data_IF_645437050182
#
_entry.id   IF_645437050182
#
_cell.length_a   1.000
_cell.length_b   1.000
_cell.length_c   1.000
_cell.angle_alpha   90.00
_cell.angle_beta   90.00
_cell.angle_gamma   90.00
#
_symmetry.space_group_name_H-M   'P 1'
#
loop_
_entity.id
_entity.type
_entity.pdbx_description
1 polymer ?
#
# COMPACT_ATOMS: atom_id res chain seq x y z
N UNK A 1 0.84 -18.70 23.03
CA UNK A 1 0.17 -17.92 22.04
C UNK A 1 0.65 -17.18 21.50
N UNK A 2 1.02 -17.28 20.32
CA UNK A 2 2.10 -16.59 19.66
C UNK A 2 1.41 -15.47 18.86
N UNK A 3 1.26 -14.31 19.41
CA UNK A 3 0.47 -13.21 18.81
C UNK A 3 0.75 -12.53 17.13
N UNK A 4 0.07 -13.39 16.48
CA UNK A 4 0.02 -12.98 14.83
C UNK A 4 0.75 -11.78 14.88
N UNK A 5 2.07 -11.57 14.71
CA UNK A 5 2.90 -10.16 14.10
C UNK A 5 2.88 -9.77 13.16
N UNK A 6 2.40 -7.92 13.44
CA UNK A 6 1.78 -7.21 12.02
C UNK A 6 2.48 -7.45 10.54
N UNK A 7 2.36 -7.66 9.33
CA UNK A 7 2.24 -7.45 8.56
C UNK A 7 1.86 -5.96 7.78
N UNK A 8 2.60 -5.37 7.88
CA UNK A 8 2.33 -4.22 7.11
C UNK A 8 2.85 -3.97 5.81
N UNK A 9 1.66 -3.09 5.19
CA UNK A 9 2.47 -2.80 3.93
C UNK A 9 1.70 -1.55 3.60
N UNK A 10 2.67 -0.37 2.58
CA UNK A 10 2.84 0.84 2.69
C UNK A 10 3.01 1.49 1.02
N UNK A 11 2.30 2.03 -0.02
CA UNK A 11 2.32 2.69 -0.94
C UNK A 11 3.73 3.92 -0.64
N UNK A 12 4.39 4.51 -1.44
CA UNK A 12 5.82 6.23 -1.28
C UNK A 12 5.05 6.79 -1.91
N UNK A 13 4.76 6.77 -3.13
CA UNK A 13 4.08 8.38 -3.96
C UNK A 13 2.59 8.98 -3.72
N UNK A 14 2.91 9.44 -2.47
CA UNK A 14 1.46 10.13 -1.94
C UNK A 14 1.21 9.69 -0.77
N UNK A 15 1.68 8.53 -0.48
CA UNK A 15 1.64 8.09 1.35
C UNK A 15 2.53 8.54 1.55
N UNK A 16 3.71 7.60 1.76
CA UNK A 16 4.73 7.93 2.66
C UNK A 16 5.76 9.02 2.44
N UNK A 17 5.72 9.30 0.85
CA UNK A 17 6.38 10.61 0.81
C UNK A 17 5.12 11.93 1.19
N UNK A 18 4.02 11.83 1.51
CA UNK A 18 3.01 13.20 1.98
C UNK A 18 3.00 12.93 3.54
N UNK A 19 3.49 12.10 4.71
CA UNK A 19 3.72 12.34 5.53
C UNK A 19 4.99 11.12 6.43
N UNK A 20 6.30 11.67 5.44
CA UNK A 20 7.37 10.63 6.13
C UNK A 20 7.58 9.94 7.92
N UNK A 21 7.37 11.85 8.75
CA UNK A 21 7.57 11.96 10.23
C UNK A 21 6.69 10.55 10.31
N UNK A 22 5.36 10.78 10.26
CA UNK A 22 4.15 9.69 10.70
C UNK A 22 5.05 8.12 10.34
N UNK A 23 4.87 7.66 8.58
CA UNK A 23 5.43 6.70 8.44
C UNK A 23 6.84 6.30 8.66
N UNK A 24 7.86 7.03 9.12
CA UNK A 24 9.31 6.85 9.80
C UNK A 24 8.59 5.70 11.44
N UNK A 25 7.46 6.96 12.19
CA UNK A 25 7.68 6.21 13.31
C UNK A 25 6.78 4.89 13.21
N UNK A 26 5.67 4.85 12.22
CA UNK A 26 4.91 3.48 12.33
C UNK A 26 5.66 2.46 11.54
N UNK A 27 6.65 2.45 11.19
CA UNK A 27 7.42 1.07 10.03
C UNK A 27 8.63 1.00 11.87
N UNK A 28 9.29 2.04 12.18
CA UNK A 28 9.98 1.68 13.53
C UNK A 28 9.14 0.55 14.54
N UNK A 29 7.91 1.32 15.13
CA UNK A 29 7.48 0.50 15.87
C UNK A 29 6.98 -0.95 15.36
N UNK A 30 6.31 -1.31 14.10
CA UNK A 30 6.08 -2.40 13.53
C UNK A 30 7.31 -3.34 13.57
N UNK A 31 8.50 -3.04 13.26
CA UNK A 31 9.72 -3.99 13.03
C UNK A 31 10.16 -3.90 14.54
N UNK A 32 9.80 -3.14 15.37
CA UNK A 32 10.72 -3.12 16.86
C UNK A 32 9.70 -4.30 18.07
N UNK A 33 7.79 -4.36 16.97
CA UNK A 33 7.07 -5.69 17.87
C UNK A 33 7.27 -6.98 17.07
N UNK A 34 8.46 -7.38 16.33
CA UNK A 34 8.76 -8.13 15.67
C UNK A 34 7.54 -8.49 13.94
N UNK A 35 6.92 -7.02 13.56
CA UNK A 35 6.12 -6.86 12.60
C UNK A 35 7.00 -7.27 11.59
N UNK A 36 6.52 -7.37 10.13
CA UNK A 36 7.03 -7.17 8.99
C UNK A 36 6.58 -5.60 8.39
N UNK A 37 7.50 -5.20 7.51
CA UNK A 37 7.04 -4.02 6.64
C UNK A 37 7.60 -3.86 5.15
N UNK A 38 6.99 -4.13 4.37
CA UNK A 38 6.38 -4.34 3.03
C UNK A 38 6.27 -2.91 2.35
N UNK A 39 7.16 -2.30 1.63
CA UNK A 39 6.71 -1.54 0.65
C UNK A 39 6.21 -1.94 -0.46
N UNK A 40 5.10 -1.41 -1.31
CA UNK A 40 4.54 -1.85 -2.05
C UNK A 40 4.14 -0.88 -3.40
N UNK A 41 5.28 -0.20 -4.30
CA UNK A 41 4.90 0.62 -5.20
C UNK A 41 4.40 0.37 -6.70
N UNK A 42 3.57 1.51 -6.87
CA UNK A 42 3.45 1.88 -8.83
C UNK A 42 4.89 1.84 -9.20
N UNK A 43 5.76 2.50 -8.82
CA UNK A 43 7.30 2.66 -9.40
C UNK A 43 7.53 1.55 -10.23
N UNK A 44 8.27 1.07 -11.70
CA UNK A 44 8.11 0.05 -12.46
C UNK A 44 9.10 -0.37 -11.60
N UNK A 45 9.52 -1.47 -11.78
CA UNK A 45 10.67 -2.74 -11.81
C UNK A 45 11.66 -2.36 -12.44
N UNK A 46 12.74 -2.07 -12.20
CA UNK A 46 13.74 -1.92 -12.56
C UNK A 46 14.85 -1.82 -12.10
N UNK A 47 16.19 -2.13 -12.30
CA UNK A 47 17.51 -2.26 -11.21
C UNK A 47 18.04 -0.81 -10.54
N UNK A 48 17.78 0.08 -11.52
CA UNK A 48 17.94 1.40 -11.19
C UNK A 48 17.08 2.38 -10.31
N UNK A 49 15.55 2.04 -10.78
CA UNK A 49 14.78 2.17 -9.74
C UNK A 49 14.76 1.77 -8.40
N UNK A 50 14.86 0.66 -8.29
CA UNK A 50 14.73 -0.39 -7.28
C UNK A 50 15.81 0.50 -6.22
N UNK A 51 17.65 0.49 -6.88
CA UNK A 51 18.80 1.26 -6.43
C UNK A 51 18.18 2.73 -5.83
N UNK A 52 17.34 3.21 -5.95
CA UNK A 52 17.04 4.84 -6.06
C UNK A 52 16.52 4.63 -4.97
N UNK A 53 14.74 3.86 -5.03
CA UNK A 53 13.70 3.99 -3.98
C UNK A 53 14.97 3.05 -2.97
N UNK A 54 15.06 2.42 -2.80
CA UNK A 54 16.32 2.01 -1.76
C UNK A 54 16.88 2.94 -1.16
N UNK A 55 17.82 3.62 -1.38
CA UNK A 55 18.10 4.92 -1.25
C UNK A 55 16.92 6.09 -0.61
N UNK A 56 16.25 6.58 -1.22
CA UNK A 56 15.24 7.25 -0.55
C UNK A 56 14.22 6.85 0.13
N UNK A 57 14.23 5.93 0.26
CA UNK A 57 13.48 4.82 2.12
C UNK A 57 14.20 5.06 3.15
N UNK A 58 15.57 4.40 2.74
CA UNK A 58 16.81 4.77 3.63
C UNK A 58 16.98 6.24 4.09
N UNK A 59 17.41 7.10 2.94
CA UNK A 59 17.42 8.67 3.53
C UNK A 59 16.02 9.51 4.30
N UNK A 60 14.79 9.12 4.25
CA UNK A 60 13.52 8.82 4.70
C UNK A 60 13.30 8.39 5.99
N UNK A 61 14.65 7.13 6.40
CA UNK A 61 14.39 6.76 7.61
C UNK A 61 13.55 5.59 7.88
N UNK A 62 12.83 5.40 7.08
CA UNK A 62 11.99 3.96 6.50
C UNK A 62 12.70 2.79 6.99
N UNK A 63 11.93 1.83 7.97
CA UNK A 63 12.69 0.93 7.97
C UNK A 63 11.39 -0.51 7.01
N UNK A 64 12.44 -1.16 6.60
CA UNK A 64 11.43 -2.32 5.38
C UNK A 64 12.14 -3.55 5.49
N UNK A 65 11.43 -4.52 4.98
CA UNK A 65 11.96 -5.71 4.92
C UNK A 65 11.60 -6.18 3.68
N UNK A 66 10.92 -5.12 2.76
CA UNK A 66 10.17 -5.98 1.71
C UNK A 66 10.29 -4.70 0.52
N UNK A 67 10.47 -4.86 -0.52
CA UNK A 67 10.56 -3.54 -1.95
C UNK A 67 9.64 -4.44 -2.88
N UNK A 68 8.37 -4.26 -3.31
CA UNK A 68 7.94 -4.70 -4.23
C UNK A 68 7.67 -3.52 -5.43
N UNK A 69 7.79 -3.68 -6.00
CA UNK A 69 7.99 -2.58 -7.44
C UNK A 69 7.22 -3.51 -8.24
N UNK A 70 6.34 -2.39 -8.87
CA UNK A 70 5.48 -3.33 -9.89
C UNK A 70 5.94 -3.61 -11.41
N UNK A 71 5.87 -4.84 -12.01
CA UNK A 71 6.10 -5.23 -13.63
C UNK A 71 5.80 -4.10 -14.31
N UNK A 72 6.28 -3.55 -15.35
CA UNK A 72 6.05 -3.27 -16.69
C UNK A 72 4.32 -3.10 -17.02
N UNK A 73 3.44 -1.85 -17.53
CA UNK A 73 1.74 -1.87 -17.48
C UNK A 73 1.41 -3.53 -18.73
N UNK A 74 2.33 -3.32 -19.50
CA UNK A 74 1.88 -4.38 -20.00
C UNK A 74 2.19 -5.59 -20.25
N UNK A 75 3.15 -6.06 -18.85
CA UNK A 75 3.49 -7.47 -18.29
C UNK A 75 2.08 -7.57 -17.04
N UNK A 76 1.93 -6.52 -16.02
CA UNK A 76 1.01 -6.28 -15.51
C UNK A 76 -0.76 -7.16 -16.07
N UNK A 77 -1.07 -6.45 -17.05
CA UNK A 77 -2.20 -6.94 -18.51
C UNK A 77 -2.03 -8.57 -18.28
N UNK A 78 -0.76 -8.91 -18.69
CA UNK A 78 -0.66 -10.16 -18.90
C UNK A 78 -0.69 -11.03 -18.18
N UNK A 79 -0.28 -10.68 -17.06
CA UNK A 79 -0.46 -12.22 -15.82
C UNK A 79 -1.71 -11.69 -14.62
N UNK A 80 -2.61 -10.66 -14.66
CA UNK A 80 -3.51 -9.78 -13.90
C UNK A 80 -4.85 -11.04 -14.65
N UNK A 81 -5.08 -12.11 -13.98
CA UNK A 81 -6.55 -12.93 -14.16
C UNK A 81 -7.58 -12.13 -13.77
N UNK A 82 -7.81 -11.01 -13.65
CA UNK A 82 -9.38 -10.39 -13.69
C UNK A 82 -9.39 -9.66 -15.10
N UNK A 83 -9.56 -9.89 -16.02
CA UNK A 83 -9.61 -9.60 -17.59
C UNK A 83 -11.30 -8.32 -17.28
N UNK A 84 -12.14 -8.47 -16.42
CA UNK A 84 -13.31 -7.62 -16.23
C UNK A 84 -12.26 -6.38 -15.89
N UNK A 85 -11.87 -5.73 -15.26
CA UNK A 85 -10.54 -4.68 -14.88
C UNK A 85 -10.70 -4.17 -16.04
N UNK A 86 -10.31 -3.08 -16.03
CA UNK A 86 -10.08 -1.78 -17.03
C UNK A 86 -8.12 -2.02 -16.71
N UNK A 87 -7.39 -1.28 -18.10
CA UNK A 87 -6.48 -1.65 -17.81
C UNK A 87 -5.36 -1.44 -16.76
N UNK A 88 -5.96 -0.02 -16.30
CA UNK A 88 -5.39 0.73 -15.04
C UNK A 88 -5.58 -0.06 -13.79
N UNK A 89 -6.59 -0.73 -13.47
CA UNK A 89 -7.18 -1.56 -12.87
C UNK A 89 -6.27 -3.18 -12.68
N UNK A 90 -6.38 -3.57 -13.68
CA UNK A 90 -5.65 -4.74 -14.24
C UNK A 90 -3.83 -4.41 -13.48
N UNK A 91 -3.23 -3.02 -13.56
CA UNK A 91 -1.94 -2.80 -13.64
C UNK A 91 -1.93 -2.41 -11.61
N UNK A 92 -2.80 -2.12 -10.98
CA UNK A 92 -2.77 -1.71 -10.13
C UNK A 92 -3.06 -2.88 -8.80
N UNK A 93 -3.89 -3.66 -9.74
CA UNK A 93 -4.25 -5.50 -8.89
C UNK A 93 -2.81 -6.01 -8.48
N UNK A 94 -2.06 -5.43 -9.39
CA UNK A 94 -0.87 -5.96 -8.57
C UNK A 94 -0.36 -6.03 -7.37
N UNK A 95 -0.49 -4.45 -6.57
CA UNK A 95 -0.62 -4.28 -5.42
C UNK A 95 -1.42 -5.55 -4.41
N UNK A 96 -2.38 -5.66 -4.52
CA UNK A 96 -3.30 -6.65 -4.00
C UNK A 96 -3.03 -7.97 -4.14
N UNK A 97 -2.54 -8.60 -5.36
CA UNK A 97 -1.99 -9.69 -5.39
C UNK A 97 -1.02 -9.92 -4.15
N UNK A 98 0.56 -9.24 -4.12
CA UNK A 98 1.31 -9.12 -3.69
C UNK A 98 1.08 -9.44 -2.04
N UNK A 99 0.34 -8.29 -1.41
CA UNK A 99 -0.49 -8.27 -0.51
C UNK A 99 -1.09 -9.70 0.32
N UNK A 100 -2.26 -10.14 -0.77
CA UNK A 100 -2.24 -11.00 -0.11
C UNK A 100 -1.54 -12.45 -0.31
N UNK A 101 -0.88 -12.84 -1.26
CA UNK A 101 0.68 -13.56 -1.19
C UNK A 101 1.41 -13.60 -0.37
N UNK A 102 1.44 -12.46 0.64
CA UNK A 102 2.53 -11.95 1.59
C UNK A 102 1.78 -11.76 2.97
N UNK A 103 0.49 -12.36 3.40
CA UNK A 103 -0.27 -12.36 4.35
C UNK A 103 -0.16 -10.59 4.87
N UNK A 104 -0.14 -9.73 3.96
CA UNK A 104 -0.12 -8.44 4.24
C UNK A 104 -1.58 -7.97 5.13
N UNK A 105 -1.71 -7.80 6.48
CA UNK A 105 -2.91 -7.37 7.30
C UNK A 105 -3.37 -6.23 7.50
N UNK A 106 -2.66 -5.03 7.28
CA UNK A 106 -2.56 -3.50 7.12
C UNK A 106 -2.28 -3.06 5.75
N UNK A 107 -2.74 -2.56 5.27
CA UNK A 107 -2.32 -1.60 3.73
C UNK A 107 -2.69 -0.21 3.60
N UNK A 108 -1.80 0.74 3.74
CA UNK A 108 -2.17 2.35 3.46
C UNK A 108 -1.97 3.05 1.54
N UNK A 109 -2.38 3.22 1.10
CA UNK A 109 -2.24 4.43 -0.06
C UNK A 109 -2.98 5.12 0.10
N UNK A 110 -2.61 6.33 -0.81
CA UNK A 110 -3.44 7.52 -0.94
C UNK A 110 -4.33 7.51 -2.30
N UNK A 111 -4.39 6.74 -2.95
CA UNK A 111 -4.99 6.34 -4.16
C UNK A 111 -6.42 6.10 -4.34
N UNK A 112 -7.10 6.74 -4.43
CA UNK A 112 -9.01 5.64 -4.40
C UNK A 112 -8.94 5.11 -5.17
N UNK A 113 -8.47 4.28 -6.38
CA UNK A 113 -8.82 3.46 -7.12
C UNK A 113 -7.96 2.04 -6.29
N UNK A 114 -6.82 2.51 -5.93
CA UNK A 114 -6.30 1.07 -5.25
C UNK A 114 -6.95 0.71 -3.92
N UNK A 115 -7.73 1.55 -3.50
CA UNK A 115 -8.30 1.64 -2.03
C UNK A 115 -9.63 0.97 -2.43
N UNK A 116 -10.02 0.91 -3.58
CA UNK A 116 -11.65 0.30 -4.42
C UNK A 116 -11.31 -0.96 -4.44
N UNK A 117 -9.87 -1.09 -4.83
CA UNK A 117 -9.79 -2.35 -5.38
C UNK A 117 -9.42 -3.26 -4.37
N UNK A 118 -8.44 -3.09 -2.97
CA UNK A 118 -8.39 -4.19 -2.03
C UNK A 118 -9.87 -4.14 -1.06
N UNK A 119 -10.80 -3.29 -1.36
CA UNK A 119 -12.10 -3.32 -0.68
C UNK A 119 -12.78 -4.07 -1.52
N UNK A 120 -12.64 -4.32 -2.57
CA UNK A 120 -13.72 -5.29 -3.43
C UNK A 120 -12.77 -6.76 -3.75
N UNK A 121 -11.55 -6.93 -3.58
CA UNK A 121 -10.91 -8.07 -3.98
C UNK A 121 -10.16 -8.42 -3.13
N UNK A 122 -9.98 -7.73 -1.95
CA UNK A 122 -8.91 -8.37 -0.70
C UNK A 122 -9.56 -7.93 0.58
N UNK A 123 -11.17 -8.39 0.60
CA UNK A 123 -11.53 -7.54 2.02
C UNK A 123 -11.10 -7.85 3.39
N UNK A 124 -10.08 -9.20 3.40
CA UNK A 124 -9.69 -9.96 4.48
C UNK A 124 -8.39 -8.36 4.76
N UNK A 125 -8.06 -7.93 3.88
CA UNK A 125 -7.06 -6.57 4.61
C UNK A 125 -7.43 -5.34 4.43
N UNK A 126 -7.11 -4.80 5.82
CA UNK A 126 -7.57 -3.55 6.24
C UNK A 126 -6.89 -2.22 5.30
N UNK A 127 -7.47 -1.68 4.33
CA UNK A 127 -7.31 -0.73 3.87
C UNK A 127 -7.34 1.03 4.05
N UNK A 128 -6.19 1.75 4.63
CA UNK A 128 -6.74 2.94 4.65
C UNK A 128 -5.95 3.71 3.62
N UNK A 129 -6.56 4.57 3.65
CA UNK A 129 -6.98 5.65 2.24
C UNK A 129 -5.75 7.06 3.89
N UNK A 130 -4.50 7.11 3.36
CA UNK A 130 -3.79 8.17 2.92
C UNK A 130 -3.80 9.53 2.89
N UNK A 131 -4.51 10.49 3.10
CA UNK A 131 -4.57 11.57 2.47
C UNK A 131 -4.32 13.02 3.16
N UNK A 132 -3.72 13.33 2.51
CA UNK A 132 -3.39 15.09 3.35
C UNK A 132 -4.59 16.17 2.67
N UNK A 133 -5.27 16.16 4.17
CA UNK A 133 -6.18 17.40 4.32
C UNK A 133 -5.72 18.42 4.18
N UNK A 134 -5.75 19.45 3.51
CA UNK A 134 -5.39 20.98 3.00
C UNK A 134 -6.45 21.09 3.91
N UNK A 135 -6.04 22.82 5.07
CA UNK A 135 -7.03 23.33 5.94
C UNK A 135 -8.29 24.06 5.62
N UNK A 136 -8.73 23.43 4.09
CA UNK A 136 -9.60 23.61 4.05
C UNK A 136 -10.85 22.15 4.53
N UNK A 137 -10.71 21.44 4.89
CA UNK A 137 -11.50 20.16 5.35
C UNK A 137 -11.96 19.66 4.13
N UNK A 138 -11.99 19.93 3.07
CA UNK A 138 -12.05 19.41 2.11
C UNK A 138 -11.80 17.78 1.84
N UNK A 139 -12.19 16.74 2.27
CA UNK A 139 -11.69 15.38 1.81
C UNK A 139 -12.10 15.05 0.19
N UNK A 140 -10.96 14.56 -0.25
CA UNK A 140 -11.06 14.12 -1.91
C UNK A 140 -12.34 13.22 -2.03
N UNK A 141 -13.32 14.01 -3.11
CA UNK A 141 -14.58 13.46 -3.08
C UNK A 141 -15.10 12.23 -3.31
N UNK A 142 -14.05 10.83 -3.51
CA UNK A 142 -14.00 9.94 -4.10
C UNK A 142 -13.70 8.94 -2.63
N UNK A 143 -14.17 9.10 -1.32
CA UNK A 143 -13.66 8.33 -0.29
C UNK A 143 -15.21 8.34 0.53
N UNK A 144 -15.77 7.27 0.41
CA UNK A 144 -17.14 7.12 1.41
C UNK A 144 -16.67 6.68 2.35
N UNK A 145 -17.06 7.66 3.50
CA UNK A 145 -16.40 7.16 5.20
C UNK A 145 -16.76 6.00 5.50
N UNK A 146 -15.67 4.82 6.13
CA UNK A 146 -16.22 4.16 6.22
C UNK A 146 -16.70 3.78 7.71
N UNK A 147 -18.51 3.55 7.54
CA UNK A 147 -19.73 2.94 8.43
C UNK A 147 -18.85 1.98 9.07
N UNK A 148 -18.59 2.10 10.49
CA UNK A 148 -18.53 0.68 11.35
C UNK A 148 -20.07 0.25 11.38
N UNK A 149 -19.88 -1.13 10.87
CA UNK A 149 -21.21 -1.65 11.16
C UNK A 149 -21.96 -1.86 12.29
N UNK A 150 -22.51 -1.57 13.01
CA UNK A 150 -23.21 -1.41 14.53
C UNK A 150 -23.75 -2.94 14.28
N UNK A 151 -22.92 -3.62 14.96
CA UNK A 151 -23.35 -5.17 15.12
C UNK A 151 -24.81 -4.60 16.25
N UNK A 152 -25.86 -5.42 15.95
CA UNK A 152 -27.10 -5.39 16.50
C UNK A 152 -27.47 -6.85 17.06
#
# INVERSE_FOLDING_TARGET
>A
MDLEQMNLGLDIDGTITACPEFFRLLTHAVAADGGRVHIVSSRTRDEDVQRKTEAELRALGIVFHELHLLPSAEEARRVCPHKNLDWYQQYIWQKVDYCQRNHVQVFFDDEAKVIDLFTRLAPGIHVFAASVVNGSGALDSHLKPYRQSSAA
#
